data_IF_434132019621
#
_entry.id   IF_434132019621
#
_cell.length_a   1.000
_cell.length_b   1.000
_cell.length_c   1.000
_cell.angle_alpha   90.00
_cell.angle_beta   90.00
_cell.angle_gamma   90.00
#
_symmetry.space_group_name_H-M   'P 1'
#
loop_
_entity.id
_entity.type
_entity.pdbx_description
1 polymer ?
#
# COMPACT_ATOMS: atom_id res chain seq x y z
N UNK A 1 20.93 -8.58 26.10
CA UNK A 1 20.56 -7.64 24.94
C UNK A 1 20.93 -7.88 23.28
N UNK A 2 21.99 -8.07 23.59
CA UNK A 2 22.13 -8.51 21.90
C UNK A 2 21.70 -10.06 21.21
N UNK A 3 20.85 -10.69 22.03
CA UNK A 3 19.83 -11.96 21.27
C UNK A 3 18.63 -11.74 20.39
N UNK A 4 18.05 -10.54 20.37
CA UNK A 4 17.02 -10.33 20.25
C UNK A 4 17.75 -9.51 18.85
N UNK A 5 17.97 -8.62 18.78
CA UNK A 5 18.46 -7.51 17.84
C UNK A 5 19.74 -6.58 17.64
N UNK A 6 21.10 -6.97 16.81
CA UNK A 6 22.22 -6.16 16.59
C UNK A 6 22.34 -5.52 15.50
N UNK A 7 22.66 -4.21 15.81
CA UNK A 7 22.76 -3.32 14.22
C UNK A 7 23.85 -3.75 13.26
N UNK A 8 24.90 -4.37 14.55
CA UNK A 8 25.98 -4.87 13.33
C UNK A 8 26.02 -5.95 11.99
N UNK A 9 24.76 -6.95 13.32
CA UNK A 9 24.45 -8.44 12.36
C UNK A 9 23.21 -8.03 11.13
N UNK A 10 22.58 -6.63 11.62
CA UNK A 10 21.15 -6.27 10.67
C UNK A 10 22.00 -6.14 9.74
N UNK A 11 23.01 -4.97 9.66
CA UNK A 11 23.58 -4.39 8.36
C UNK A 11 24.00 -5.14 7.38
N UNK A 12 24.88 -5.86 8.15
CA UNK A 12 24.66 -7.47 7.30
C UNK A 12 24.71 -7.87 6.31
N UNK A 13 23.07 -8.31 7.18
CA UNK A 13 22.30 -9.32 6.79
C UNK A 13 21.20 -8.13 5.58
N UNK A 14 21.58 -7.06 5.66
CA UNK A 14 20.58 -5.95 5.09
C UNK A 14 21.54 -5.82 3.28
N UNK A 15 23.36 -5.53 3.89
CA UNK A 15 23.54 -5.32 2.62
C UNK A 15 23.36 -6.88 1.89
N UNK A 16 23.57 -8.01 2.48
CA UNK A 16 23.97 -9.27 1.79
C UNK A 16 22.53 -9.82 1.13
N UNK A 17 21.22 -9.42 1.74
CA UNK A 17 20.22 -9.42 0.81
C UNK A 17 20.17 -8.42 -0.19
N UNK A 18 20.87 -7.23 -0.29
CA UNK A 18 20.66 -6.21 -1.33
C UNK A 18 21.37 -7.20 -2.50
N UNK A 19 23.14 -7.44 -1.55
CA UNK A 19 23.79 -8.06 -2.66
C UNK A 19 22.90 -9.09 -3.77
N UNK A 20 22.29 -9.91 -2.98
CA UNK A 20 22.10 -11.49 -3.59
C UNK A 20 20.74 -11.18 -4.38
N UNK A 21 19.98 -10.09 -4.09
CA UNK A 21 18.54 -9.65 -4.89
C UNK A 21 18.58 -8.45 -5.79
N UNK A 22 19.59 -7.41 -5.82
CA UNK A 22 20.05 -5.97 -6.33
C UNK A 22 19.05 -6.27 -8.08
N UNK A 23 19.80 -7.85 -8.40
CA UNK A 23 19.05 -7.69 -10.08
C UNK A 23 17.64 -7.73 -10.36
N UNK A 24 17.36 -8.36 -9.44
CA UNK A 24 15.81 -8.73 -9.51
C UNK A 24 15.06 -6.97 -8.93
N UNK A 25 15.42 -6.55 -7.77
CA UNK A 25 15.03 -4.87 -7.74
C UNK A 25 15.39 -4.09 -8.99
N UNK A 26 16.19 -4.07 -9.66
CA UNK A 26 16.85 -3.25 -10.97
C UNK A 26 15.87 -3.20 -11.82
N UNK A 27 15.50 -4.70 -12.17
CA UNK A 27 14.38 -5.07 -13.00
C UNK A 27 12.86 -4.85 -12.93
N UNK A 28 12.64 -5.05 -11.66
CA UNK A 28 11.59 -4.69 -11.18
C UNK A 28 11.07 -2.88 -11.04
N UNK A 29 11.95 -2.02 -10.58
CA UNK A 29 12.25 -0.58 -10.99
C UNK A 29 11.88 -0.17 -12.11
N UNK A 30 12.70 -1.50 -13.36
CA UNK A 30 12.68 -0.60 -14.56
C UNK A 30 11.52 -1.30 -15.29
N UNK A 31 10.51 -2.70 -14.93
CA UNK A 31 9.61 -2.59 -15.64
C UNK A 31 8.12 -1.71 -14.85
N UNK A 32 8.70 -1.40 -13.51
CA UNK A 32 7.17 -0.24 -13.10
C UNK A 32 7.36 1.19 -13.54
N UNK A 33 8.99 1.73 -13.84
CA UNK A 33 9.05 2.68 -14.34
C UNK A 33 8.70 2.65 -16.44
N UNK A 34 8.80 1.38 -16.95
CA UNK A 34 8.23 1.38 -18.09
C UNK A 34 6.65 1.66 -18.14
N UNK A 35 6.11 0.66 -17.28
CA UNK A 35 4.11 0.49 -17.29
C UNK A 35 4.03 1.84 -17.07
N UNK A 36 4.50 2.40 -15.74
CA UNK A 36 4.19 3.66 -15.95
C UNK A 36 3.83 5.04 -17.01
N UNK A 37 5.25 4.77 -17.48
CA UNK A 37 5.71 5.55 -18.75
C UNK A 37 4.85 5.25 -19.90
N UNK A 38 4.63 3.81 -20.34
CA UNK A 38 3.90 3.82 -21.11
C UNK A 38 1.80 3.67 -20.96
N UNK A 39 1.63 3.86 -19.72
CA UNK A 39 0.54 3.45 -19.32
C UNK A 39 0.14 5.40 -19.12
N UNK A 40 1.16 5.63 -18.64
CA UNK A 40 0.84 7.62 -18.89
C UNK A 40 1.23 8.03 -20.44
N UNK A 41 2.05 7.17 -21.11
CA UNK A 41 1.97 8.47 -22.68
C UNK A 41 1.15 7.52 -23.28
N UNK A 42 0.24 6.66 -23.22
CA UNK A 42 -1.11 6.27 -23.60
C UNK A 42 -2.18 7.15 -23.14
N UNK A 43 -2.41 7.21 -21.94
CA UNK A 43 -3.75 8.56 -21.38
C UNK A 43 -2.86 10.07 -21.71
N UNK A 44 -1.77 10.41 -21.85
CA UNK A 44 -1.53 11.69 -22.60
C UNK A 44 -1.43 11.83 -24.19
N UNK A 45 -1.06 11.46 -24.64
CA UNK A 45 -1.07 11.63 -25.92
C UNK A 45 -2.18 10.87 -26.79
N UNK A 46 -2.24 9.23 -26.82
CA UNK A 46 -3.60 8.83 -27.51
C UNK A 46 -4.47 8.83 -27.22
N UNK A 47 -5.07 9.32 -25.64
CA UNK A 47 -6.45 9.93 -25.16
C UNK A 47 -6.66 11.41 -24.63
N UNK A 48 -5.51 11.98 -25.34
CA UNK A 48 -5.29 13.48 -25.29
C UNK A 48 -5.82 14.07 -23.59
N UNK A 49 -5.36 13.07 -22.49
CA UNK A 49 -6.18 13.12 -21.24
C UNK A 49 -5.09 13.82 -20.14
N UNK A 50 -5.41 15.33 -19.94
CA UNK A 50 -4.66 16.22 -18.93
C UNK A 50 -4.06 15.33 -17.64
N UNK A 51 -3.05 15.51 -17.21
CA UNK A 51 -2.85 15.06 -16.23
C UNK A 51 -3.36 15.86 -14.84
N UNK A 52 -4.33 16.03 -14.53
CA UNK A 52 -4.93 16.97 -13.59
C UNK A 52 -4.63 16.20 -11.78
N UNK A 53 -4.83 16.97 -11.24
CA UNK A 53 -4.70 16.48 -9.64
C UNK A 53 -5.41 15.11 -8.92
N UNK A 54 -6.84 15.12 -9.60
CA UNK A 54 -7.48 14.31 -9.22
C UNK A 54 -6.32 12.39 -9.91
N UNK A 55 -6.24 12.88 -11.39
CA UNK A 55 -5.72 11.48 -12.26
C UNK A 55 -4.46 11.49 -11.41
N UNK A 56 -3.57 12.54 -11.21
CA UNK A 56 -2.23 12.01 -10.68
C UNK A 56 -2.41 11.27 -9.34
N UNK A 57 -3.33 12.04 -8.35
CA UNK A 57 -3.65 11.49 -7.33
C UNK A 57 -4.08 9.89 -7.29
N UNK A 58 -4.85 9.61 -8.08
CA UNK A 58 -5.48 7.82 -8.84
C UNK A 58 -4.40 7.20 -9.04
N UNK A 59 -3.77 7.62 -10.28
CA UNK A 59 -2.36 6.79 -10.75
C UNK A 59 -1.16 6.37 -9.42
N UNK A 60 -1.08 7.58 -8.37
CA UNK A 60 0.37 7.20 -7.56
C UNK A 60 -0.69 5.60 -6.83
N UNK A 61 -1.96 6.50 -6.27
CA UNK A 61 -2.20 5.30 -5.14
C UNK A 61 -2.90 4.30 -6.02
N UNK A 62 -2.91 3.92 -7.25
CA UNK A 62 -3.13 2.73 -7.97
C UNK A 62 -1.59 1.87 -8.18
N UNK A 63 -0.57 3.18 -8.44
CA UNK A 63 0.62 1.70 -7.96
C UNK A 63 1.05 1.82 -7.09
N UNK A 64 1.14 2.30 -5.82
CA UNK A 64 1.53 2.20 -4.68
C UNK A 64 1.04 0.68 -4.23
N UNK A 65 -0.84 0.80 -4.04
CA UNK A 65 -1.40 0.17 -3.58
C UNK A 65 -1.41 -1.28 -4.31
N UNK A 66 -1.18 -1.60 -5.05
CA UNK A 66 -1.70 -2.83 -6.04
C UNK A 66 -0.05 -3.12 -6.83
N UNK A 67 1.14 -2.43 -7.44
CA UNK A 67 2.01 -2.75 -7.67
C UNK A 67 3.09 -3.42 -6.23
N UNK A 68 2.77 -2.18 -5.45
CA UNK A 68 3.40 -2.68 -3.20
C UNK A 68 2.71 -4.05 -2.75
N UNK A 69 1.35 -4.15 -3.16
CA UNK A 69 0.87 -5.19 -2.42
C UNK A 69 1.62 -6.94 -3.31
N UNK A 70 1.45 -6.82 -4.74
CA UNK A 70 2.57 -7.90 -5.40
C UNK A 70 3.69 -7.67 -5.36
N UNK A 71 4.27 -6.85 -4.86
CA UNK A 71 6.19 -6.59 -4.35
C UNK A 71 6.10 -7.37 -3.28
N UNK A 72 5.25 -6.85 -2.18
CA UNK A 72 5.51 -7.58 -0.82
C UNK A 72 4.94 -8.79 -0.86
N UNK A 73 4.41 -9.64 -1.80
CA UNK A 73 3.78 -10.99 -1.19
C UNK A 73 5.11 -11.80 -1.81
N UNK A 74 5.56 -11.05 -2.95
CA UNK A 74 6.87 -11.79 -3.95
C UNK A 74 8.38 -11.98 -2.43
N UNK A 75 8.44 -10.50 -1.99
CA UNK A 75 9.86 -10.44 -1.26
C UNK A 75 8.82 -11.64 0.27
N UNK A 76 8.35 -11.73 0.07
CA UNK A 76 7.50 -12.81 1.60
C UNK A 76 7.42 -14.16 1.21
N UNK A 77 7.33 -14.53 0.13
CA UNK A 77 7.41 -15.69 -0.48
C UNK A 77 8.00 -16.69 -0.31
N UNK A 78 9.42 -15.77 -0.44
CA UNK A 78 10.84 -16.88 -0.16
C UNK A 78 11.09 -17.03 1.44
N UNK A 79 10.53 -16.08 2.37
CA UNK A 79 10.43 -16.30 4.28
C UNK A 79 9.24 -17.50 4.53
N UNK A 80 8.21 -17.68 3.58
CA UNK A 80 7.43 -18.88 4.29
C UNK A 80 7.38 -20.05 3.08
N UNK A 81 8.77 -19.94 2.42
CA UNK A 81 8.72 -21.17 2.07
C UNK A 81 10.21 -21.77 2.37
N UNK A 82 10.02 -23.01 3.53
CA UNK A 82 10.42 -23.81 4.21
C UNK A 82 11.65 -24.26 3.82
N UNK A 83 11.37 -24.80 2.34
CA UNK A 83 13.11 -24.91 1.42
C UNK A 83 14.50 -24.08 1.44
N UNK A 84 13.29 -22.20 1.42
CA UNK A 84 14.55 -21.21 1.12
C UNK A 84 14.91 -21.20 2.51
N UNK A 85 13.97 -21.12 3.57
CA UNK A 85 14.28 -20.91 4.80
C UNK A 85 15.60 -21.81 5.38
N UNK A 86 15.55 -22.94 5.35
CA UNK A 86 17.16 -23.73 5.18
C UNK A 86 18.28 -23.04 5.27
N UNK A 87 18.71 -22.56 4.36
CA UNK A 87 19.69 -21.55 3.53
C UNK A 87 19.84 -20.12 4.34
N UNK A 88 18.53 -19.92 5.01
CA UNK A 88 18.63 -18.65 5.77
C UNK A 88 18.65 -19.25 7.50
N UNK A 89 18.29 -20.14 7.86
CA UNK A 89 18.43 -20.53 8.83
C UNK A 89 20.32 -20.89 9.32
N UNK A 90 21.18 -21.03 8.20
CA UNK A 90 22.43 -21.13 8.67
C UNK A 90 23.16 -19.78 8.62
N UNK A 91 22.35 -18.89 8.64
CA UNK A 91 23.28 -17.35 9.11
C UNK A 91 22.17 -17.16 10.39
N UNK A 92 23.28 -17.10 11.36
CA UNK A 92 23.38 -16.89 13.05
C UNK A 92 22.65 -15.50 12.95
N UNK A 93 21.74 -15.17 12.18
CA UNK A 93 20.72 -14.01 12.73
C UNK A 93 19.32 -14.45 13.37
N UNK A 94 18.40 -13.45 14.03
CA UNK A 94 17.48 -13.65 14.47
C UNK A 94 16.08 -13.57 13.78
N UNK A 95 15.14 -14.23 13.90
CA UNK A 95 13.83 -14.20 13.21
C UNK A 95 13.50 -13.13 13.21
N UNK A 96 13.67 -11.82 14.51
CA UNK A 96 13.45 -10.37 13.54
C UNK A 96 13.78 -9.69 12.96
N UNK A 97 15.06 -10.27 12.92
CA UNK A 97 16.17 -9.32 12.02
C UNK A 97 16.10 -9.46 10.61
N UNK A 98 15.44 -11.01 9.83
CA UNK A 98 15.14 -11.20 8.94
C UNK A 98 13.78 -10.40 8.34
N UNK A 99 13.02 -10.67 8.99
CA UNK A 99 11.63 -10.07 9.47
C UNK A 99 11.39 -8.39 9.40
N UNK A 100 12.55 -7.83 9.69
CA UNK A 100 12.77 -6.07 9.55
C UNK A 100 13.78 -6.22 8.17
N UNK A 101 14.33 -6.82 7.67
CA UNK A 101 15.02 -6.49 6.30
C UNK A 101 14.37 -6.67 4.93
N UNK A 102 12.97 -8.04 5.36
CA UNK A 102 12.27 -7.63 4.37
C UNK A 102 10.61 -6.94 4.70
N UNK A 103 10.32 -6.35 5.97
CA UNK A 103 9.64 -5.27 5.99
C UNK A 103 10.23 -4.03 5.41
N UNK A 104 11.87 -3.47 5.92
CA UNK A 104 12.43 -2.75 4.97
C UNK A 104 12.36 -2.40 3.66
N UNK A 105 12.34 -3.39 2.80
CA UNK A 105 12.38 -3.37 1.19
C UNK A 105 11.06 -3.66 0.96
N UNK A 106 10.05 -4.16 2.00
CA UNK A 106 8.83 -4.61 0.75
C UNK A 106 7.93 -2.88 1.58
N UNK A 107 8.56 -2.44 2.37
CA UNK A 107 7.63 -0.96 2.82
C UNK A 107 8.19 -0.18 2.55
N UNK A 108 9.33 0.44 3.30
CA UNK A 108 10.23 1.97 2.90
C UNK A 108 10.69 1.64 1.72
N UNK A 109 11.59 0.95 1.62
CA UNK A 109 12.55 1.18 0.24
C UNK A 109 11.44 1.40 -1.27
N UNK A 110 10.71 0.04 -1.41
CA UNK A 110 9.60 0.08 -2.22
C UNK A 110 8.86 1.86 -2.17
N UNK A 111 7.84 1.99 -1.24
CA UNK A 111 7.55 3.19 -1.19
C UNK A 111 8.93 4.09 -1.75
N UNK A 112 9.71 4.44 -0.90
CA UNK A 112 10.18 5.84 -1.69
C UNK A 112 10.74 5.50 -3.13
N UNK A 113 10.93 4.39 -3.42
CA UNK A 113 11.75 4.18 -5.06
C UNK A 113 10.18 4.64 -6.34
N UNK A 114 9.02 3.82 -5.23
CA UNK A 114 7.84 4.06 -6.12
C UNK A 114 7.30 5.19 -6.26
N UNK A 115 7.17 6.06 -5.60
CA UNK A 115 7.06 7.78 -5.50
C UNK A 115 8.09 8.08 -6.64
N UNK A 116 9.33 7.88 -6.26
CA UNK A 116 10.66 8.77 -6.92
C UNK A 116 10.10 8.30 -8.39
N UNK A 117 9.89 6.94 -9.36
CA UNK A 117 9.90 6.34 -10.49
C UNK A 117 8.57 7.31 -10.85
N UNK A 118 7.42 7.42 -9.67
CA UNK A 118 6.04 8.44 -10.69
C UNK A 118 6.69 9.28 -10.94
N UNK A 119 7.30 10.40 -10.13
CA UNK A 119 7.50 11.63 -10.07
C UNK A 119 8.35 12.15 -11.46
N UNK A 120 9.43 10.61 -11.20
CA UNK A 120 10.36 10.82 -12.64
C UNK A 120 9.66 10.58 -13.86
N UNK A 121 8.30 9.52 -14.26
CA UNK A 121 7.67 9.26 -15.26
C UNK A 121 6.46 11.01 -15.48
N UNK A 122 6.41 11.18 -14.78
CA UNK A 122 5.19 12.64 -14.40
C UNK A 122 5.58 13.83 -14.85
N UNK A 123 6.63 14.13 -14.67
CA UNK A 123 7.91 14.99 -15.08
C UNK A 123 7.75 14.48 -16.68
N UNK A 124 8.65 13.61 -16.72
CA UNK A 124 8.79 13.27 -18.38
C UNK A 124 7.86 13.84 -19.44
N UNK A 125 6.26 13.36 -18.55
CA UNK A 125 5.23 13.35 -19.43
C UNK A 125 5.13 14.98 -19.57
N UNK A 126 5.05 15.98 -18.68
CA UNK A 126 4.45 16.82 -18.57
C UNK A 126 5.38 18.27 -19.49
N UNK A 127 6.51 17.51 -19.46
CA UNK A 127 7.25 18.38 -20.21
C UNK A 127 7.24 18.12 -22.03
N UNK A 128 6.62 16.52 -22.54
CA UNK A 128 6.70 15.99 -23.52
C UNK A 128 5.27 16.46 -24.04
N UNK A 129 4.88 16.68 -23.54
CA UNK A 129 3.53 17.24 -24.26
C UNK A 129 2.49 18.87 -23.56
N UNK A 130 2.45 19.42 -24.50
CA UNK A 130 2.04 21.43 -24.08
C UNK A 130 0.36 21.14 -23.76
N UNK A 131 0.05 21.00 -22.99
CA UNK A 131 -1.43 21.06 -23.32
C UNK A 131 -1.94 22.90 -23.58
N UNK A 132 -3.48 23.02 -24.33
CA UNK A 132 -3.80 24.60 -24.09
C UNK A 132 -4.40 24.38 -22.57
N UNK A 133 -3.80 25.60 -21.92
CA UNK A 133 -4.50 25.94 -21.17
C UNK A 133 -3.65 26.63 -19.55
N UNK A 134 -3.58 26.50 -18.07
CA UNK A 134 -2.96 26.55 -17.17
C UNK A 134 -2.02 25.85 -17.45
N UNK A 135 -0.49 25.93 -16.95
CA UNK A 135 0.70 24.97 -16.71
C UNK A 135 0.04 23.92 -15.82
N UNK A 136 0.02 22.69 -16.28
CA UNK A 136 0.12 21.36 -15.33
C UNK A 136 1.15 21.57 -14.37
N UNK A 137 1.03 21.59 -13.29
CA UNK A 137 1.99 21.10 -12.07
C UNK A 137 1.80 19.85 -11.21
N UNK A 138 2.76 19.04 -10.99
CA UNK A 138 2.92 17.94 -10.28
C UNK A 138 3.01 18.17 -8.96
N UNK A 139 2.14 17.64 -8.26
CA UNK A 139 1.17 17.69 -6.99
C UNK A 139 2.48 17.82 -6.15
N UNK A 140 2.14 18.06 -4.86
CA UNK A 140 3.39 17.61 -3.37
C UNK A 140 2.68 16.91 -2.97
N UNK A 141 3.28 16.07 -2.27
CA UNK A 141 3.28 15.12 -1.51
C UNK A 141 2.56 15.62 0.10
N UNK A 142 2.76 16.72 0.64
CA UNK A 142 2.25 17.49 1.34
C UNK A 142 0.65 18.31 1.05
N UNK A 143 0.46 18.11 0.00
CA UNK A 143 -0.77 18.49 -0.32
C UNK A 143 -1.91 17.59 0.29
N UNK A 144 -2.99 18.50 1.06
CA UNK A 144 -3.74 18.26 1.68
C UNK A 144 -5.26 18.22 1.19
N UNK A 145 -5.52 16.81 1.25
CA UNK A 145 -6.69 16.43 0.67
C UNK A 145 -8.23 16.70 1.58
N UNK A 146 -9.22 17.50 1.30
CA UNK A 146 -10.21 17.82 2.21
C UNK A 146 -10.81 16.80 2.50
N UNK A 147 -11.56 16.39 3.32
CA UNK A 147 -12.12 15.20 3.59
C UNK A 147 -11.57 14.28 4.23
N UNK A 148 -10.46 14.06 3.85
CA UNK A 148 -9.62 12.74 4.65
C UNK A 148 -8.81 13.33 5.85
N UNK A 149 -8.65 14.28 5.89
CA UNK A 149 -8.13 14.85 7.80
C UNK A 149 -6.69 14.72 7.30
N UNK A 150 -5.88 14.94 6.64
CA UNK A 150 -4.69 14.25 6.06
C UNK A 150 -3.95 15.06 4.87
N UNK A 151 -2.51 14.68 4.50
CA UNK A 151 -1.90 14.92 3.43
C UNK A 151 -1.69 13.98 2.41
N UNK A 152 -1.79 14.27 1.24
CA UNK A 152 -0.92 12.91 0.37
C UNK A 152 -0.32 12.03 1.04
N UNK A 153 0.46 12.61 1.55
CA UNK A 153 1.89 11.07 2.09
C UNK A 153 1.21 10.50 3.01
N UNK A 154 0.34 11.20 4.03
CA UNK A 154 -0.06 10.19 5.27
C UNK A 154 -0.76 9.39 4.62
N UNK A 155 -2.18 9.69 3.68
CA UNK A 155 -2.95 8.90 3.41
C UNK A 155 -2.59 7.77 2.48
N UNK A 156 -1.62 7.73 2.13
CA UNK A 156 -0.92 6.95 0.91
C UNK A 156 0.11 6.30 2.42
N UNK A 157 0.77 6.65 3.75
CA UNK A 157 1.18 5.63 4.38
C UNK A 157 0.15 4.52 5.44
N UNK A 158 -0.77 5.30 5.69
CA UNK A 158 -2.54 4.35 6.18
C UNK A 158 -2.30 3.54 5.16
N UNK A 159 -3.37 4.01 4.11
CA UNK A 159 -3.84 3.38 3.22
C UNK A 159 -2.78 1.66 2.73
N UNK A 160 -1.07 2.28 2.63
CA UNK A 160 -0.48 1.22 2.20
C UNK A 160 0.15 0.68 3.43
N UNK A 161 0.37 0.94 5.07
CA UNK A 161 0.64 -0.36 5.71
C UNK A 161 -1.15 -1.32 5.89
N UNK A 162 -1.78 -0.57 5.75
CA UNK A 162 -2.98 -1.79 5.84
C UNK A 162 -2.88 -2.97 4.53
N UNK A 163 -3.11 -2.00 3.41
CA UNK A 163 -2.67 -3.13 2.37
C UNK A 163 -1.47 -4.35 2.54
N UNK A 164 -0.32 -3.17 2.70
CA UNK A 164 0.72 -4.16 2.74
C UNK A 164 1.01 -5.46 3.86
N UNK A 165 0.65 -4.80 5.28
CA UNK A 165 -0.12 -5.99 6.72
C UNK A 165 -0.74 -6.89 6.01
N UNK A 166 -1.80 -6.90 5.26
CA UNK A 166 -2.51 -7.81 4.93
C UNK A 166 -2.25 -8.91 3.60
N UNK A 167 -1.33 -8.13 2.75
CA UNK A 167 -0.65 -9.13 1.46
C UNK A 167 0.22 -9.31 2.41
N UNK A 168 1.37 -9.28 3.13
CA UNK A 168 2.34 -9.65 4.49
C UNK A 168 1.72 -11.09 5.44
N UNK A 169 0.85 -10.69 6.03
CA UNK A 169 -0.07 -12.14 6.64
C UNK A 169 -0.74 -13.06 5.40
N UNK A 170 -0.96 -12.55 4.79
CA UNK A 170 -1.39 -13.48 3.30
C UNK A 170 -0.05 -14.45 2.93
N UNK A 171 1.15 -13.89 2.40
CA UNK A 171 2.26 -14.54 2.38
C UNK A 171 2.73 -15.66 3.40
N UNK A 172 2.67 -15.61 3.84
CA UNK A 172 3.17 -15.97 5.00
C UNK A 172 2.14 -17.19 5.82
N UNK A 173 0.61 -17.13 5.53
CA UNK A 173 -0.14 -17.94 6.13
C UNK A 173 -0.78 -18.84 4.94
N UNK A 174 -0.36 -18.81 3.75
CA UNK A 174 -0.35 -19.61 2.80
C UNK A 174 0.50 -20.64 2.26
N UNK A 175 0.39 -21.52 1.72
CA UNK A 175 1.96 -22.08 0.38
C UNK A 175 1.66 -22.20 -0.80
N UNK A 176 0.46 -21.99 -1.42
CA UNK A 176 0.07 -22.19 -2.62
C UNK A 176 -0.75 -20.35 -3.38
N UNK A 177 -0.46 -20.05 -4.28
CA UNK A 177 -1.53 -19.15 -4.22
C UNK A 177 -2.14 -18.24 -3.61
N UNK A 178 -0.64 -17.69 -2.58
CA UNK A 178 -0.88 -17.00 -1.36
C UNK A 178 -1.66 -15.38 -1.61
N UNK A 179 -1.23 -15.12 -3.09
CA UNK A 179 -2.00 -13.27 -3.63
C UNK A 179 -3.71 -13.53 -3.67
N UNK A 180 -3.81 -14.41 -4.50
CA UNK A 180 -4.76 -15.46 -4.64
C UNK A 180 -5.62 -15.16 -3.69
N UNK A 181 -5.34 -16.21 -2.60
CA UNK A 181 -6.28 -16.27 -1.82
C UNK A 181 -6.14 -15.29 -0.56
N UNK A 182 -5.41 -14.91 -0.44
CA UNK A 182 -5.49 -13.25 0.25
C UNK A 182 -6.49 -12.06 -0.31
N UNK A 183 -6.62 -11.75 -1.57
CA UNK A 183 -7.07 -11.12 -1.87
C UNK A 183 -8.54 -11.17 -2.25
N UNK A 184 -8.95 -12.78 -2.19
CA UNK A 184 -10.22 -13.67 -2.37
C UNK A 184 -10.96 -12.96 -0.78
N UNK A 185 -10.15 -13.40 0.44
CA UNK A 185 -10.47 -13.18 1.74
C UNK A 185 -10.76 -11.74 1.97
N UNK A 186 -9.41 -10.95 1.56
CA UNK A 186 -9.82 -9.24 1.44
C UNK A 186 -11.16 -8.85 1.01
N UNK A 187 -11.81 -9.41 -0.38
CA UNK A 187 -12.67 -9.17 -0.95
C UNK A 187 -14.27 -9.53 0.20
N UNK A 188 -13.81 -10.56 0.30
CA UNK A 188 -14.99 -11.14 1.05
C UNK A 188 -15.30 -10.56 2.67
N UNK A 189 -13.82 -9.97 3.00
CA UNK A 189 -14.34 -9.53 4.27
C UNK A 189 -14.34 -7.98 3.78
N UNK A 190 -14.04 -7.29 3.52
CA UNK A 190 -14.54 -5.88 2.93
C UNK A 190 -16.00 -5.81 2.17
N UNK A 191 -16.65 -7.26 1.73
CA UNK A 191 -18.21 -6.93 1.31
C UNK A 191 -18.79 -7.29 2.56
N UNK A 192 -18.64 -7.95 3.14
CA UNK A 192 -19.21 -8.15 4.49
C UNK A 192 -19.40 -6.70 5.44
N UNK A 193 -17.99 -6.29 5.49
CA UNK A 193 -18.01 -4.69 6.63
C UNK A 193 -18.86 -3.58 5.86
N UNK A 194 -18.80 -3.86 4.08
CA UNK A 194 -19.46 -2.77 3.85
C UNK A 194 -21.17 -2.89 4.06
N UNK A 195 -21.13 -4.46 3.47
CA UNK A 195 -22.77 -4.81 3.85
C UNK A 195 -23.13 -4.20 5.04
N UNK A 196 -22.46 -4.80 6.20
CA UNK A 196 -22.89 -5.08 7.81
C UNK A 196 -23.00 -2.86 8.14
N UNK A 197 -22.06 -2.34 7.92
CA UNK A 197 -21.87 -0.87 7.97
C UNK A 197 -23.32 -0.05 7.34
N UNK A 198 -23.21 -0.34 5.73
CA UNK A 198 -24.41 0.06 5.19
C UNK A 198 -26.18 -0.35 6.14
N UNK A 199 -26.11 -1.59 6.32
CA UNK A 199 -27.13 -1.62 6.93
C UNK A 199 -27.29 -1.39 8.41
N UNK A 200 -26.48 -0.98 9.55
CA UNK A 200 -26.18 0.08 10.42
C UNK A 200 -26.57 1.11 10.15
N UNK A 201 -25.69 1.71 9.38
CA UNK A 201 -26.23 3.14 9.02
C UNK A 201 -27.51 3.64 8.19
N UNK A 202 -27.98 2.65 7.10
CA UNK A 202 -29.36 2.74 7.53
C UNK A 202 -30.84 2.95 8.56
N UNK A 203 -30.68 1.91 9.30
CA UNK A 203 -31.03 1.76 10.65
C UNK A 203 -30.94 2.84 11.42
N UNK A 204 -29.61 3.86 11.43
CA UNK A 204 -29.11 4.86 12.75
C UNK A 204 -30.04 6.15 11.92
N UNK A 205 -29.65 6.24 10.17
CA UNK A 205 -30.28 7.84 9.73
C UNK A 205 -31.68 7.76 9.30
N UNK A 206 -31.98 6.42 8.86
CA UNK A 206 -33.92 6.39 8.38
C UNK A 206 -33.55 7.08 7.28
N UNK A 207 -32.86 7.03 6.13
CA UNK A 207 -32.43 7.84 4.70
C UNK A 207 -31.55 6.58 3.98
N UNK A 208 -31.76 7.15 2.88
CA UNK A 208 -31.20 6.06 1.74
C UNK A 208 -30.05 6.61 1.43
N UNK A 209 -29.10 5.81 2.08
CA UNK A 209 -27.73 6.32 1.83
C UNK A 209 -27.11 5.73 0.53
N UNK A 210 -25.94 6.29 0.25
CA UNK A 210 -25.04 6.47 -1.15
C UNK A 210 -23.75 5.74 -0.70
N UNK A 211 -22.96 6.71 0.12
CA UNK A 211 -21.57 6.39 0.27
C UNK A 211 -21.22 5.90 2.09
N UNK A 212 -20.54 5.02 2.30
CA UNK A 212 -20.50 4.84 3.48
C UNK A 212 -18.59 3.80 3.25
N UNK A 213 -17.97 4.57 2.88
CA UNK A 213 -16.47 3.42 3.52
C UNK A 213 -16.81 3.31 4.95
N UNK A 214 -16.07 2.46 5.44
CA UNK A 214 -16.18 2.26 7.26
C UNK A 214 -15.38 3.76 7.89
N UNK A 215 -15.81 3.93 9.32
CA UNK A 215 -14.76 4.72 9.71
C UNK A 215 -14.57 5.77 9.01
N UNK A 216 -15.29 6.60 7.87
CA UNK A 216 -15.19 8.00 7.42
C UNK A 216 -16.49 8.55 6.86
N UNK A 217 -16.63 9.30 6.26
CA UNK A 217 -18.02 10.51 5.79
C UNK A 217 -19.15 9.64 5.34
N UNK A 218 -20.00 9.84 5.74
CA UNK A 218 -21.13 9.32 5.61
C UNK A 218 -22.49 10.18 4.76
N UNK A 219 -22.43 9.42 3.54
CA UNK A 219 -23.15 10.34 2.40
C UNK A 219 -24.45 9.75 1.93
N UNK A 220 -26.03 10.63 1.81
CA UNK A 220 -26.94 10.30 1.68
C UNK A 220 -27.76 11.35 0.66
N UNK A 221 -28.72 10.78 0.30
CA UNK A 221 -30.28 11.70 -0.45
C UNK A 221 -30.62 12.42 0.33
N UNK A 222 -31.31 13.49 0.23
CA UNK A 222 -32.09 14.25 0.72
C UNK A 222 -32.84 15.30 -0.31
N UNK A 223 -34.19 15.26 -0.75
CA UNK A 223 -34.91 15.91 -1.46
C UNK A 223 -34.23 15.87 -2.99
N UNK A 224 -33.45 14.65 -3.25
CA UNK A 224 -32.65 14.95 -4.75
C UNK A 224 -31.57 15.92 -4.52
N UNK A 225 -30.85 15.78 -3.14
CA UNK A 225 -29.66 17.02 -3.38
C UNK A 225 -28.76 15.97 -2.23
N UNK A 226 -27.60 15.56 -2.87
CA UNK A 226 -26.43 14.63 -1.99
C UNK A 226 -26.03 15.73 -1.09
N UNK A 227 -25.71 15.10 0.63
CA UNK A 227 -25.29 15.25 1.39
C UNK A 227 -24.19 14.32 2.13
N UNK A 228 -22.71 15.33 2.47
CA UNK A 228 -21.98 14.50 3.31
C UNK A 228 -21.78 15.13 4.55
N UNK A 229 -22.30 13.95 5.49
CA UNK A 229 -21.74 14.47 6.44
C UNK A 229 -20.44 13.97 6.99
N UNK A 230 -19.65 14.51 7.74
CA UNK A 230 -17.79 14.44 7.64
C UNK A 230 -17.63 14.64 8.84
N UNK A 231 -17.73 14.05 9.43
CA UNK A 231 -16.86 14.14 11.30
C UNK A 231 -15.92 15.51 11.22
N UNK A 232 -15.79 16.30 11.11
CA UNK A 232 -14.32 16.98 10.79
C UNK A 232 -13.57 16.86 11.85
N UNK A 233 -14.20 16.55 13.46
CA UNK A 233 -13.76 15.99 14.51
C UNK A 233 -12.91 15.37 14.73
N UNK A 234 -14.16 13.92 14.18
CA UNK A 234 -13.65 12.14 14.22
C UNK A 234 -12.71 11.94 13.06
N UNK A 235 -12.02 12.66 12.13
CA UNK A 235 -11.21 11.96 10.92
C UNK A 235 -10.32 10.98 11.45
N UNK A 236 -9.67 11.69 12.61
CA UNK A 236 -8.61 11.29 13.31
C UNK A 236 -8.70 9.60 13.30
N UNK A 237 -9.73 9.85 14.35
CA UNK A 237 -10.10 8.52 15.34
C UNK A 237 -10.74 7.31 13.84
N UNK A 238 -11.42 7.38 12.76
CA UNK A 238 -10.74 6.34 11.88
C UNK A 238 -9.49 6.20 11.19
N UNK A 239 -9.11 7.10 10.90
CA UNK A 239 -7.36 6.87 10.57
C UNK A 239 -7.05 6.11 11.88
N UNK A 240 -7.04 6.71 13.04
CA UNK A 240 -5.99 5.56 14.08
C UNK A 240 -6.71 4.00 13.91
N UNK A 241 -7.90 3.84 13.22
CA UNK A 241 -8.60 2.38 13.43
C UNK A 241 -7.66 1.74 12.39
N UNK A 242 -7.33 1.85 11.16
CA UNK A 242 -6.49 1.34 10.29
C UNK A 242 -5.30 1.24 10.39
N UNK A 243 -4.63 1.96 11.14
CA UNK A 243 -3.03 2.13 11.83
C UNK A 243 -2.81 1.01 12.86
N UNK A 244 -4.16 0.47 14.17
CA UNK A 244 -3.96 -0.22 14.85
C UNK A 244 -4.05 -1.98 13.99
N UNK A 245 -5.38 -1.76 13.14
CA UNK A 245 -5.44 -2.87 12.51
C UNK A 245 -3.84 -3.34 11.60
N UNK A 246 -3.70 -2.05 11.16
CA UNK A 246 -1.99 -2.66 10.28
C UNK A 246 -1.02 -2.89 11.46
N UNK A 247 -0.90 -2.47 12.86
CA UNK A 247 0.28 -3.03 13.41
C UNK A 247 -0.37 -4.24 14.26
N UNK A 248 -1.77 -4.87 14.36
CA UNK A 248 -2.09 -5.82 14.53
C UNK A 248 -1.47 -7.13 13.23
N UNK A 249 -2.07 -7.02 12.18
CA UNK A 249 -1.77 -7.83 11.48
C UNK A 249 -0.11 -7.83 11.57
N UNK A 250 0.33 -7.18 11.46
CA UNK A 250 2.03 -7.02 11.16
C UNK A 250 2.90 -8.29 12.66
N UNK A 251 2.14 -7.96 13.47
CA UNK A 251 2.75 -8.80 14.70
C UNK A 251 1.84 -9.69 14.60
N UNK A 252 0.81 -10.38 13.87
CA UNK A 252 0.13 -11.51 13.93
C UNK A 252 1.46 -12.16 12.60
N UNK A 253 1.45 -11.43 11.61
CA UNK A 253 2.55 -11.80 10.64
C UNK A 253 4.17 -12.13 11.31
N UNK A 254 4.43 -11.74 12.09
CA UNK A 254 5.78 -11.98 12.75
C UNK A 254 5.95 -13.31 13.80
N UNK A 255 4.68 -13.43 14.76
CA UNK A 255 4.16 -14.38 15.31
C UNK A 255 4.12 -15.81 14.79
N UNK A 256 3.53 -15.55 13.20
CA UNK A 256 3.26 -16.68 12.51
C UNK A 256 4.14 -17.23 11.89
N UNK A 257 5.26 -16.21 11.15
CA UNK A 257 6.55 -16.55 10.91
C UNK A 257 7.48 -17.49 12.05
N UNK A 258 7.68 -16.82 13.19
CA UNK A 258 7.79 -17.59 14.15
C UNK A 258 7.74 -19.11 14.32
N UNK A 259 6.86 -19.44 14.14
CA UNK A 259 5.36 -20.75 14.66
C UNK A 259 6.55 -21.77 13.36
N UNK A 260 6.41 -20.51 12.14
CA UNK A 260 6.73 -21.64 11.24
C UNK A 260 8.57 -22.25 11.05
N UNK A 261 8.91 -21.43 11.62
CA UNK A 261 10.86 -21.12 11.45
C UNK A 261 11.21 -22.24 13.40
N UNK A 262 10.41 -22.34 13.87
CA UNK A 262 10.64 -23.16 15.31
C UNK A 262 10.43 -24.91 15.01
#
# INVERSE_FOLDING_TARGET
MNEIFNLKRFGRLFYKHTTEHYKSYLMSITVLTCVLLLGGSFLVFLMDVRMELPLQLLLLGWVILFTGTIFTSTIFTDLGDDKKALGALTLPSTHFEKYLVAWLYSFVVFLVVSIGCFYLVMLFLLHAKHFPGPPLEIFSLFYRILGFGGNVLFIILILYSLFHSIAFLGAICFKKLHFVKTALIFFIVIAILITLNNVAMHYMIHRDIIQVVPFTSVGFMEKGKYFAVNPEDFVWTGQLVYIIVAFILWTAAYFRLKEKQA
#
